data_IF_134057856318
#
_entry.id   IF_134057856318
#
_cell.length_a   1.000
_cell.length_b   1.000
_cell.length_c   1.000
_cell.angle_alpha   90.00
_cell.angle_beta   90.00
_cell.angle_gamma   90.00
#
_symmetry.space_group_name_H-M   'P 1'
#
loop_
_entity.id
_entity.type
_entity.pdbx_description
1 polymer ?
#
# COMPACT_ATOMS: atom_id res chain seq x y z
N UNK A 1 -28.61 -37.41 -39.88
CA UNK A 1 -27.87 -35.97 -39.89
C UNK A 1 -27.79 -35.76 -38.31
N UNK A 2 -26.78 -35.89 -37.52
CA UNK A 2 -26.93 -35.75 -36.04
C UNK A 2 -26.20 -34.45 -35.68
N UNK A 3 -26.49 -33.08 -35.92
CA UNK A 3 -25.94 -31.98 -34.76
C UNK A 3 -25.07 -32.18 -33.65
N UNK A 4 -23.93 -32.20 -33.33
CA UNK A 4 -23.20 -31.80 -31.57
C UNK A 4 -23.26 -30.11 -31.45
N UNK A 5 -23.99 -30.09 -30.18
CA UNK A 5 -24.49 -28.96 -30.46
C UNK A 5 -22.82 -29.10 -29.28
N UNK A 6 -22.11 -27.60 -29.49
CA UNK A 6 -20.85 -27.19 -28.72
C UNK A 6 -21.11 -26.39 -28.07
N UNK A 7 -20.47 -26.69 -26.19
CA UNK A 7 -20.46 -25.86 -25.40
C UNK A 7 -19.59 -25.28 -25.27
N UNK A 8 -19.79 -23.89 -25.07
CA UNK A 8 -18.74 -22.63 -25.17
C UNK A 8 -19.01 -22.45 -23.86
N UNK A 9 -17.66 -22.37 -23.16
CA UNK A 9 -17.13 -22.31 -21.78
C UNK A 9 -16.49 -21.25 -21.65
N UNK A 10 -17.73 -20.05 -21.34
CA UNK A 10 -17.58 -18.70 -21.03
C UNK A 10 -15.99 -18.70 -19.83
N UNK A 11 -14.95 -18.26 -20.56
CA UNK A 11 -13.42 -17.38 -19.41
C UNK A 11 -14.37 -16.26 -19.04
N UNK A 12 -14.67 -16.46 -17.19
CA UNK A 12 -14.57 -15.36 -16.87
C UNK A 12 -13.52 -14.51 -16.69
N UNK A 13 -13.04 -13.00 -16.99
CA UNK A 13 -12.13 -12.12 -16.72
C UNK A 13 -11.95 -12.11 -15.04
N UNK A 14 -10.51 -12.75 -15.10
CA UNK A 14 -10.07 -12.74 -13.68
C UNK A 14 -9.85 -11.49 -13.07
N UNK A 15 -10.48 -11.11 -11.81
CA UNK A 15 -10.32 -9.79 -11.52
C UNK A 15 -9.07 -9.47 -10.38
N UNK A 16 -7.84 -8.72 -11.27
CA UNK A 16 -6.71 -8.65 -10.20
C UNK A 16 -7.43 -8.10 -9.08
N UNK A 17 -6.78 -8.55 -7.58
CA UNK A 17 -6.91 -7.78 -6.21
C UNK A 17 -5.63 -8.12 -5.73
N UNK A 18 -4.84 -7.02 -4.99
CA UNK A 18 -4.12 -7.00 -4.21
C UNK A 18 -3.71 -8.27 -3.19
N UNK A 19 -2.57 -8.85 -3.03
CA UNK A 19 -2.28 -10.07 -1.78
C UNK A 19 -1.63 -9.88 -0.69
N UNK A 20 -1.04 -8.00 -0.64
CA UNK A 20 -0.26 -7.81 -0.02
C UNK A 20 -0.61 -7.21 1.09
N UNK A 21 0.27 -6.95 2.38
CA UNK A 21 -0.05 -6.14 3.20
C UNK A 21 1.12 -5.40 3.87
N UNK A 22 1.14 -4.08 4.14
CA UNK A 22 2.29 -3.29 4.21
C UNK A 22 2.26 -2.78 5.70
N UNK A 23 3.86 -3.28 5.93
CA UNK A 23 4.20 -2.66 7.47
C UNK A 23 4.91 -1.76 7.29
N UNK A 24 4.24 0.00 8.07
CA UNK A 24 4.96 1.18 7.74
C UNK A 24 5.39 1.99 9.10
N UNK A 25 6.74 1.46 8.95
CA UNK A 25 7.38 1.82 10.56
C UNK A 25 7.62 3.17 10.67
N UNK A 26 6.99 3.85 11.76
CA UNK A 26 7.22 5.20 12.07
C UNK A 26 8.43 6.07 13.15
N UNK A 27 9.24 4.52 13.67
CA UNK A 27 9.90 4.99 14.66
C UNK A 27 11.66 5.07 13.88
N UNK A 28 11.85 5.82 12.66
CA UNK A 28 12.69 5.69 11.85
C UNK A 28 14.61 6.30 12.23
N UNK A 29 14.81 5.30 13.95
CA UNK A 29 15.84 6.24 13.91
C UNK A 29 15.73 7.12 15.40
N UNK A 30 14.03 7.24 15.48
CA UNK A 30 13.95 8.66 16.76
C UNK A 30 12.48 7.61 17.18
N UNK A 31 12.80 8.40 18.72
CA UNK A 31 11.46 8.24 19.39
C UNK A 31 10.53 9.16 19.18
N UNK A 32 9.18 8.39 18.59
CA UNK A 32 8.12 9.10 18.47
C UNK A 32 7.04 9.62 19.92
N UNK A 33 6.75 10.87 19.65
CA UNK A 33 5.48 11.14 20.38
C UNK A 33 4.31 11.03 19.84
N UNK A 34 3.88 11.14 19.13
CA UNK A 34 2.51 11.01 18.13
C UNK A 34 2.97 10.54 16.99
N UNK A 35 1.86 9.38 16.58
CA UNK A 35 2.07 9.55 14.74
C UNK A 35 0.57 9.26 14.14
N UNK A 36 0.19 9.75 13.35
CA UNK A 36 -0.70 9.76 12.46
C UNK A 36 -0.63 8.86 11.14
N UNK A 37 -1.21 7.78 10.59
CA UNK A 37 -1.04 7.23 8.98
C UNK A 37 -2.37 7.06 8.43
N UNK A 38 -2.55 7.79 7.55
CA UNK A 38 -3.81 8.16 6.52
C UNK A 38 -3.39 7.17 5.15
N UNK A 39 -4.25 6.58 5.14
CA UNK A 39 -4.78 5.52 3.80
C UNK A 39 -5.76 5.80 3.09
N UNK A 40 -5.17 6.51 2.06
CA UNK A 40 -6.21 7.08 0.93
C UNK A 40 -7.41 8.39 2.06
N UNK A 41 -7.03 9.09 2.51
CA UNK A 41 -7.49 10.25 3.18
C UNK A 41 -8.20 9.60 4.51
N UNK A 42 -8.28 8.03 5.13
CA UNK A 42 -8.45 7.56 5.86
C UNK A 42 -7.89 7.08 6.72
N UNK A 43 -7.49 7.43 8.40
CA UNK A 43 -7.21 7.05 9.36
C UNK A 43 -6.97 5.99 9.51
N UNK A 44 -5.61 5.22 9.86
CA UNK A 44 -5.12 3.80 10.25
C UNK A 44 -4.64 3.56 11.96
N UNK A 45 -4.95 3.03 12.11
CA UNK A 45 -4.37 2.50 13.40
C UNK A 45 -2.96 2.49 13.30
N UNK A 46 -2.55 2.92 14.79
CA UNK A 46 -0.78 2.84 14.43
C UNK A 46 -0.61 2.58 16.13
N UNK A 47 0.01 1.39 16.10
CA UNK A 47 0.73 0.52 17.31
C UNK A 47 1.94 1.28 17.53
N UNK A 48 1.66 1.40 18.89
CA UNK A 48 2.85 1.96 19.64
C UNK A 48 3.71 0.99 21.07
N UNK A 49 5.48 0.95 20.63
CA UNK A 49 5.88 0.26 21.54
C UNK A 49 6.35 0.88 22.90
N UNK A 50 7.17 0.73 23.28
CA UNK A 50 7.61 0.57 24.66
C UNK A 50 8.43 2.37 24.45
N UNK A 51 8.68 2.88 25.05
CA UNK A 51 9.02 4.61 25.06
C UNK A 51 9.18 5.14 23.43
N UNK A 52 7.74 4.88 22.81
CA UNK A 52 8.08 5.56 21.05
C UNK A 52 9.19 5.29 20.35
N UNK A 53 9.79 3.80 20.86
CA UNK A 53 9.93 2.84 19.96
C UNK A 53 9.28 1.80 19.07
N UNK A 54 9.31 1.11 18.20
CA UNK A 54 8.79 -0.03 17.54
C UNK A 54 7.46 0.27 16.98
N UNK A 55 7.43 2.10 16.83
CA UNK A 55 5.64 2.23 16.38
C UNK A 55 5.73 2.01 14.96
N UNK A 56 4.62 1.36 14.53
CA UNK A 56 4.29 0.96 13.12
C UNK A 56 2.66 0.78 12.94
N UNK A 57 1.98 0.98 11.50
CA UNK A 57 0.89 1.06 11.20
C UNK A 57 1.19 -0.26 10.30
N UNK A 58 -0.04 -0.78 10.42
CA UNK A 58 -0.32 -2.19 8.87
C UNK A 58 -1.40 -2.07 8.45
N UNK A 59 -1.43 -1.74 6.98
CA UNK A 59 -2.53 -1.67 6.11
C UNK A 59 -2.03 -2.65 5.05
N UNK A 60 -3.39 -3.27 5.37
CA UNK A 60 -3.84 -4.39 4.54
C UNK A 60 -4.48 -3.89 3.17
N UNK A 61 -3.96 -4.38 2.09
CA UNK A 61 -4.18 -4.05 0.99
C UNK A 61 -4.65 -5.62 0.04
N UNK A 62 -4.86 -6.77 0.95
CA UNK A 62 -5.88 -8.16 0.42
C UNK A 62 -6.59 -7.40 -0.21
N UNK A 63 -7.52 -7.94 -1.40
CA UNK A 63 -8.96 -8.01 -2.04
C UNK A 63 -9.14 -6.62 -2.00
N UNK A 64 -8.25 -5.49 -2.28
CA UNK A 64 -8.26 -3.96 -2.94
C UNK A 64 -7.95 -4.26 -4.89
N UNK A 65 -8.73 -3.43 -4.64
CA UNK A 65 -8.64 -3.60 -6.70
C UNK A 65 -7.40 -2.84 -7.30
N UNK A 66 -7.13 -3.22 -8.37
CA UNK A 66 -6.29 -2.38 -9.74
C UNK A 66 -6.40 -1.00 -9.17
N UNK A 67 -5.31 -0.02 -8.99
CA UNK A 67 -5.28 1.40 -8.52
C UNK A 67 -3.98 1.73 -7.69
N UNK A 68 -3.60 2.56 -7.66
CA UNK A 68 -3.06 3.59 -6.77
C UNK A 68 -3.22 3.76 -5.38
N UNK A 69 -3.03 3.87 -4.65
CA UNK A 69 -3.46 3.77 -2.99
C UNK A 69 -2.50 5.10 -2.69
N UNK A 70 -2.41 6.07 -1.47
CA UNK A 70 -1.75 6.82 -0.92
C UNK A 70 -1.98 6.52 0.07
N UNK A 71 -0.53 6.85 1.17
CA UNK A 71 -0.09 6.66 2.39
C UNK A 71 0.26 7.97 2.86
N UNK A 72 -0.34 8.71 3.52
CA UNK A 72 0.82 10.01 4.72
C UNK A 72 0.86 9.66 6.00
N UNK A 73 1.98 9.54 6.09
CA UNK A 73 2.65 9.54 7.51
C UNK A 73 2.93 10.79 8.08
N UNK A 74 2.35 11.66 9.23
CA UNK A 74 2.51 12.58 10.31
C UNK A 74 3.38 11.84 11.67
N UNK A 75 4.48 12.37 11.62
CA UNK A 75 5.40 11.81 13.13
C UNK A 75 6.26 12.83 13.87
N UNK A 76 4.94 12.79 14.96
CA UNK A 76 5.94 14.24 16.22
C UNK A 76 7.10 13.14 16.43
N UNK A 77 8.34 13.69 17.06
CA UNK A 77 9.60 12.89 17.61
C UNK A 77 9.10 13.31 19.17
N UNK A 78 9.96 12.95 19.95
CA UNK A 78 9.95 13.42 21.17
C UNK A 78 10.54 14.79 21.24
N UNK A 79 11.46 15.03 20.78
CA UNK A 79 12.16 16.39 20.25
C UNK A 79 11.58 17.43 19.75
N UNK A 80 10.18 17.02 19.65
CA UNK A 80 8.99 18.52 19.18
C UNK A 80 9.09 18.40 17.45
N UNK A 81 10.28 17.61 16.90
CA UNK A 81 10.03 17.85 15.58
C UNK A 81 8.71 17.26 14.71
N UNK A 82 8.40 17.74 13.68
CA UNK A 82 7.08 17.21 12.70
C UNK A 82 8.25 16.44 11.55
N UNK A 83 7.85 15.25 11.18
CA UNK A 83 8.06 14.47 9.83
C UNK A 83 6.67 13.85 9.38
N UNK A 84 7.05 14.73 7.80
CA UNK A 84 5.72 14.18 7.42
C UNK A 84 6.11 13.56 5.98
N UNK A 85 5.47 11.97 5.45
CA UNK A 85 6.19 11.42 4.24
C UNK A 85 5.01 10.95 3.61
N UNK A 86 4.98 10.94 2.28
CA UNK A 86 3.51 10.83 1.29
C UNK A 86 4.50 9.28 0.74
N UNK A 87 3.74 8.79 0.38
CA UNK A 87 3.89 7.13 -0.55
C UNK A 87 2.73 6.94 -1.26
N UNK A 88 3.39 6.57 -2.44
CA UNK A 88 2.20 5.54 -3.56
C UNK A 88 2.29 4.39 -3.70
N UNK A 89 1.54 3.45 -3.20
CA UNK A 89 1.60 2.42 -3.71
C UNK A 89 0.34 1.68 -4.93
N UNK A 90 1.45 0.98 -5.86
CA UNK A 90 0.48 0.21 -6.91
C UNK A 90 0.07 -0.85 -6.29
N UNK A 91 -1.52 -1.46 -6.70
CA UNK A 91 -2.05 -2.63 -6.64
C UNK A 91 -2.50 -3.24 -7.71
N UNK A 92 -1.88 -4.09 -8.42
CA UNK A 92 -2.79 -4.92 -9.64
C UNK A 92 -2.20 -3.75 -10.95
N UNK A 93 -1.50 -3.15 -10.57
CA UNK A 93 -1.74 -1.63 -11.60
C UNK A 93 -0.71 -2.52 -13.15
N UNK A 94 -0.88 -2.14 -13.99
CA UNK A 94 -0.29 -2.22 -15.53
C UNK A 94 1.00 -2.07 -15.28
N UNK A 95 1.93 -3.34 -15.05
CA UNK A 95 3.87 -2.93 -14.97
C UNK A 95 4.32 -1.68 -15.97
N UNK A 96 4.61 -0.78 -15.27
CA UNK A 96 5.34 0.43 -16.30
C UNK A 96 6.48 -0.14 -16.71
N UNK A 97 6.29 -0.02 -18.19
CA UNK A 97 7.62 -0.56 -19.54
C UNK A 97 8.80 0.72 -18.19
N UNK A 98 10.00 0.19 -18.00
CA UNK A 98 11.05 1.06 -17.36
C UNK A 98 11.55 1.65 -18.74
N UNK A 99 11.83 3.12 -18.47
CA UNK A 99 11.95 4.06 -19.71
C UNK A 99 13.70 3.81 -19.64
N UNK A 100 14.17 3.32 -20.72
CA UNK A 100 15.05 3.21 -21.26
C UNK A 100 15.96 4.70 -21.55
N UNK A 101 16.72 5.15 -19.80
CA UNK A 101 17.35 6.16 -20.63
C UNK A 101 18.24 6.48 -21.60
N UNK A 102 18.32 7.76 -23.11
CA UNK A 102 18.91 7.35 -23.80
C UNK A 102 20.70 7.16 -23.37
N UNK A 103 21.25 6.65 -23.97
CA UNK A 103 23.06 6.36 -24.00
C UNK A 103 23.24 7.46 -24.84
N UNK A 104 24.33 8.65 -24.06
CA UNK A 104 24.89 9.39 -24.34
C UNK A 104 26.13 9.06 -24.97
#
# INVERSE_FOLDING_TARGET
MNAVAQATTQVQPRTCTSRRALSIRLDRGYRVRAASVMFNGKLVHVSYGRHGRNVSATINLRGHKAGTYTVRTVVVTRSGRIKVGTRRFRACAAKIAPVRRPRS
#
